data_IF_764809934183
#
_entry.id   IF_764809934183
#
_cell.length_a   1.000
_cell.length_b   1.000
_cell.length_c   1.000
_cell.angle_alpha   90.00
_cell.angle_beta   90.00
_cell.angle_gamma   90.00
#
_symmetry.space_group_name_H-M   'P 1'
#
loop_
_entity.id
_entity.type
_entity.pdbx_description
1 polymer ?
#
# COMPACT_ATOMS: atom_id res chain seq x y z
N UNK A 1 -4.56 13.27 -25.58
CA UNK A 1 -4.84 13.13 -23.81
C UNK A 1 -3.81 14.05 -23.17
N UNK A 2 -4.21 15.38 -22.01
CA UNK A 2 -3.87 15.88 -21.60
C UNK A 2 -2.54 15.14 -20.58
N UNK A 3 -1.66 14.85 -20.86
CA UNK A 3 -0.29 14.44 -19.80
C UNK A 3 -0.47 14.90 -18.66
N UNK A 4 -0.76 16.60 -18.26
CA UNK A 4 -1.13 16.98 -17.24
C UNK A 4 -2.30 16.39 -16.47
N UNK A 5 -2.71 16.04 -17.10
CA UNK A 5 -4.14 15.53 -15.98
C UNK A 5 -3.85 13.95 -15.36
N UNK A 6 -3.48 13.32 -16.53
CA UNK A 6 -2.65 11.64 -16.45
C UNK A 6 -1.97 12.15 -15.05
N UNK A 7 -0.78 12.75 -15.28
CA UNK A 7 0.33 13.02 -14.00
C UNK A 7 0.02 13.58 -12.90
N UNK A 8 -0.86 14.38 -12.85
CA UNK A 8 -1.51 15.45 -11.62
C UNK A 8 -2.40 14.24 -10.77
N UNK A 9 -3.72 13.32 -11.55
CA UNK A 9 -4.35 12.45 -10.57
C UNK A 9 -3.53 11.17 -10.26
N UNK A 10 -2.27 10.78 -11.01
CA UNK A 10 -1.47 9.55 -10.62
C UNK A 10 -0.65 10.41 -9.56
N UNK A 11 -0.01 11.24 -9.41
CA UNK A 11 0.41 11.59 -8.55
C UNK A 11 -0.24 12.01 -7.17
N UNK A 12 -1.33 12.98 -7.03
CA UNK A 12 -2.38 13.07 -6.02
C UNK A 12 -2.48 11.54 -5.51
N UNK A 13 -2.88 10.72 -6.09
CA UNK A 13 -3.31 9.39 -5.50
C UNK A 13 -1.73 8.90 -4.58
N UNK A 14 -1.19 8.49 -5.40
CA UNK A 14 0.39 8.01 -4.85
C UNK A 14 0.46 8.99 -3.58
N UNK A 15 0.99 10.06 -3.68
CA UNK A 15 1.49 10.71 -2.63
C UNK A 15 0.03 10.78 -1.47
N UNK A 16 -1.21 10.91 -1.87
CA UNK A 16 -2.31 11.00 -1.06
C UNK A 16 -2.21 10.05 -0.09
N UNK A 17 -2.39 8.36 -0.89
CA UNK A 17 -2.33 7.29 -0.32
C UNK A 17 -0.82 6.75 0.76
N UNK A 18 0.61 7.59 0.63
CA UNK A 18 1.32 7.44 1.00
C UNK A 18 1.08 8.07 2.34
N UNK A 19 0.58 9.21 2.24
CA UNK A 19 0.79 10.14 3.69
C UNK A 19 -0.30 9.75 4.50
N UNK A 20 -1.72 9.45 4.03
CA UNK A 20 -2.36 8.66 4.70
C UNK A 20 -2.26 7.16 5.43
N UNK A 21 -1.20 6.18 4.75
CA UNK A 21 -0.52 5.58 5.49
C UNK A 21 0.86 5.70 7.00
N UNK A 22 1.03 6.72 6.32
CA UNK A 22 2.03 7.45 8.16
C UNK A 22 1.35 8.11 8.29
N UNK A 23 0.49 8.96 8.46
CA UNK A 23 -0.70 9.89 9.02
C UNK A 23 -1.08 8.65 10.11
N UNK A 24 -1.97 7.48 9.72
CA UNK A 24 -2.26 6.48 10.57
C UNK A 24 -1.16 5.34 10.72
N UNK A 25 -0.09 5.67 10.71
CA UNK A 25 0.95 5.02 11.36
C UNK A 25 1.41 5.71 12.47
N UNK A 26 1.06 7.16 12.18
CA UNK A 26 1.68 7.70 13.32
C UNK A 26 1.22 8.03 14.21
N UNK A 27 -0.03 7.80 14.33
CA UNK A 27 -1.54 7.71 15.02
C UNK A 27 -2.35 6.74 15.64
N UNK A 28 -2.12 5.87 15.34
CA UNK A 28 -2.63 4.69 15.69
C UNK A 28 -1.72 3.35 15.86
N UNK A 29 -1.95 3.20 16.56
CA UNK A 29 -1.13 1.52 16.92
C UNK A 29 -2.52 0.35 17.20
N UNK A 30 -2.18 -0.36 16.26
CA UNK A 30 -2.69 -1.70 15.83
C UNK A 30 -2.61 -2.44 17.03
N UNK A 31 -3.74 -3.42 17.72
CA UNK A 31 -3.50 -4.45 18.35
C UNK A 31 -2.52 -5.51 17.85
N UNK A 32 -1.17 -5.83 18.68
CA UNK A 32 -0.32 -6.74 18.11
C UNK A 32 -1.16 -7.85 17.20
N UNK A 33 -1.01 -7.75 16.19
CA UNK A 33 -1.82 -9.27 15.29
C UNK A 33 -0.96 -10.12 16.11
N UNK A 34 -1.89 -11.32 15.91
CA UNK A 34 -1.69 -12.91 16.44
C UNK A 34 -0.33 -13.28 15.61
N UNK A 35 -0.38 -12.65 14.61
CA UNK A 35 1.05 -13.12 13.80
C UNK A 35 2.39 -12.49 13.90
N UNK A 36 3.29 -13.45 14.01
CA UNK A 36 4.34 -13.90 14.46
C UNK A 36 5.27 -13.08 13.48
N UNK A 37 6.64 -12.78 14.13
CA UNK A 37 7.72 -11.86 13.37
C UNK A 37 6.96 -11.76 11.89
N UNK A 38 7.07 -11.48 11.29
CA UNK A 38 7.13 -11.35 9.40
C UNK A 38 8.81 -11.47 9.31
N UNK A 39 8.44 -12.99 8.40
CA UNK A 39 9.87 -13.79 8.12
C UNK A 39 10.32 -13.45 6.41
N UNK A 40 11.55 -13.97 5.64
CA UNK A 40 11.09 -14.24 4.72
C UNK A 40 10.07 -15.49 3.68
N UNK A 41 10.03 -16.64 4.65
CA UNK A 41 8.56 -17.23 4.20
C UNK A 41 7.45 -16.52 3.74
N UNK A 42 7.26 -15.31 4.80
CA UNK A 42 5.97 -14.77 4.34
C UNK A 42 5.85 -14.05 2.72
N UNK A 43 7.42 -13.55 2.36
CA UNK A 43 7.29 -12.55 1.51
C UNK A 43 7.31 -13.60 0.32
N UNK A 44 7.22 -14.79 0.49
CA UNK A 44 7.00 -16.44 -0.89
C UNK A 44 5.60 -16.44 -0.71
N UNK A 45 5.07 -16.74 0.74
CA UNK A 45 3.72 -16.65 0.54
C UNK A 45 2.57 -15.70 0.42
N UNK A 46 2.99 -14.59 0.66
CA UNK A 46 2.54 -13.55 -0.34
C UNK A 46 2.49 -13.32 -2.10
N UNK A 47 4.41 -13.77 -2.05
CA UNK A 47 4.56 -13.79 -3.81
C UNK A 47 3.63 -14.60 -4.09
N UNK A 48 3.08 -15.60 -3.60
CA UNK A 48 2.71 -17.01 -3.97
C UNK A 48 0.90 -16.92 -4.42
N UNK A 49 0.32 -16.12 -3.34
CA UNK A 49 -1.09 -15.50 -3.65
C UNK A 49 -0.92 -14.25 -4.45
N UNK A 50 -0.40 -13.55 -4.40
CA UNK A 50 -0.24 -12.36 -5.74
C UNK A 50 -0.27 -13.49 -6.93
N UNK A 51 0.50 -14.44 -7.43
CA UNK A 51 0.75 -14.73 -8.62
C UNK A 51 -0.95 -15.53 -9.02
N UNK A 52 -1.28 -16.07 -7.70
CA UNK A 52 -2.49 -16.97 -7.67
C UNK A 52 -3.46 -16.01 -8.25
N UNK A 53 -4.02 -14.86 -7.60
CA UNK A 53 -4.95 -13.74 -7.93
C UNK A 53 -5.43 -13.61 -8.75
N UNK A 54 -4.86 -13.40 -10.05
CA UNK A 54 -4.79 -13.55 -11.44
C UNK A 54 -6.44 -14.04 -12.22
N UNK A 55 -5.65 -15.76 -11.44
CA UNK A 55 -6.44 -16.80 -12.42
C UNK A 55 -7.57 -16.85 -11.26
N UNK A 56 -7.62 -16.79 -9.88
CA UNK A 56 -9.07 -17.03 -9.20
C UNK A 56 -9.59 -15.73 -9.78
N UNK A 57 -9.14 -14.46 -10.05
CA UNK A 57 -10.32 -13.50 -10.68
C UNK A 57 -10.77 -14.31 -12.32
N UNK A 58 -9.78 -14.58 -12.66
CA UNK A 58 -10.20 -15.47 -14.31
C UNK A 58 -11.39 -16.74 -14.35
N UNK A 59 -10.94 -17.21 -13.41
CA UNK A 59 -12.00 -18.83 -13.05
C UNK A 59 -13.27 -18.02 -11.84
N UNK A 60 -13.73 -16.94 -11.88
CA UNK A 60 -14.59 -16.46 -10.88
C UNK A 60 -15.56 -16.18 -12.07
N UNK A 61 -17.39 -16.80 -12.25
CA UNK A 61 -18.16 -16.14 -12.84
C UNK A 61 -18.38 -14.70 -12.76
N UNK A 62 -18.94 -13.67 -13.60
CA UNK A 62 -18.56 -12.51 -13.61
C UNK A 62 -19.51 -11.55 -12.41
N UNK A 63 -20.61 -12.34 -12.12
CA UNK A 63 -21.77 -11.92 -11.16
C UNK A 63 -20.93 -12.09 -9.76
N UNK A 64 -20.36 -13.21 -9.99
CA UNK A 64 -19.72 -13.59 -8.15
C UNK A 64 -18.45 -12.51 -7.93
N UNK A 65 -17.67 -12.07 -9.13
CA UNK A 65 -16.11 -11.14 -8.85
C UNK A 65 -16.50 -9.74 -7.87
N UNK A 66 -17.62 -9.35 -8.43
CA UNK A 66 -17.95 -7.82 -7.22
C UNK A 66 -18.22 -8.33 -5.86
N UNK A 67 -19.21 -9.35 -5.75
CA UNK A 67 -19.81 -9.72 -4.45
C UNK A 67 -17.91 -10.14 -3.56
N UNK A 68 -17.56 -11.08 -4.00
CA UNK A 68 -15.75 -11.55 -3.41
C UNK A 68 -14.95 -10.06 -3.21
N UNK A 69 -15.25 -9.30 -4.22
CA UNK A 69 -14.33 -7.98 -4.06
C UNK A 69 -14.93 -7.37 -2.73
N UNK A 70 -16.28 -6.71 -2.16
CA UNK A 70 -16.85 -6.43 -1.46
C UNK A 70 -16.83 -6.97 -0.59
N UNK A 71 -16.42 -8.38 -0.45
CA UNK A 71 -16.34 -9.12 1.17
C UNK A 71 -14.91 -8.49 1.53
N UNK A 72 -13.95 -8.35 0.33
CA UNK A 72 -12.32 -8.64 0.55
C UNK A 72 -12.14 -7.20 1.25
N UNK A 73 -12.90 -6.60 0.62
CA UNK A 73 -12.61 -4.95 0.96
C UNK A 73 -13.26 -4.60 2.00
N UNK A 74 -14.66 -4.97 2.15
CA UNK A 74 -15.24 -4.79 3.70
C UNK A 74 -14.49 -5.55 4.85
N UNK A 75 -14.53 -6.88 4.87
CA UNK A 75 -13.01 -7.52 5.61
C UNK A 75 -12.01 -6.92 5.96
N UNK A 76 -11.30 -6.41 4.83
CA UNK A 76 -9.82 -5.34 4.73
C UNK A 76 -10.07 -4.11 6.01
N UNK A 77 -10.98 -3.51 5.52
CA UNK A 77 -11.56 -2.43 5.98
C UNK A 77 -11.90 -2.34 7.75
N UNK A 78 -12.49 -3.75 8.15
CA UNK A 78 -13.13 -4.28 9.24
C UNK A 78 -12.31 -4.55 10.12
N UNK A 79 -10.96 -4.72 9.76
CA UNK A 79 -9.40 -5.02 10.58
C UNK A 79 -8.81 -4.39 10.12
N UNK A 80 -8.24 -3.16 9.69
CA UNK A 80 -7.44 -2.08 9.57
C UNK A 80 -8.34 -1.29 10.46
N UNK A 81 -9.53 -0.38 10.66
CA UNK A 81 -9.88 0.61 11.10
C UNK A 81 -10.66 0.13 12.89
N UNK A 82 -10.60 -1.26 12.92
CA UNK A 82 -10.64 -1.76 13.92
C UNK A 82 -10.36 -0.93 15.27
N UNK A 83 -8.46 -0.47 15.07
CA UNK A 83 -8.41 0.44 16.59
C UNK A 83 -9.28 2.04 16.11
N UNK A 84 -9.17 2.51 15.48
CA UNK A 84 -9.89 3.25 14.90
C UNK A 84 -11.86 3.95 15.95
N UNK A 85 -12.34 2.87 15.17
CA UNK A 85 -13.81 2.62 15.13
C UNK A 85 -14.19 1.77 16.30
N UNK A 86 -13.71 1.84 17.55
CA UNK A 86 -13.98 0.70 18.64
C UNK A 86 -15.07 -0.07 18.89
N UNK A 87 -16.42 0.61 18.20
CA UNK A 87 -17.38 0.20 17.81
C UNK A 87 -18.10 -0.62 16.55
N UNK A 88 -18.10 -2.18 17.05
CA UNK A 88 -18.40 -3.08 15.84
C UNK A 88 -19.43 -2.15 14.64
N UNK A 89 -20.55 -2.10 15.72
CA UNK A 89 -21.98 -1.61 14.97
C UNK A 89 -22.07 -0.19 14.02
N UNK A 90 -21.29 1.31 14.35
CA UNK A 90 -20.91 1.69 13.76
C UNK A 90 -19.51 1.66 12.89
N UNK A 91 -18.89 0.64 13.04
CA UNK A 91 -17.46 0.52 11.98
C UNK A 91 -18.39 -0.16 10.89
N UNK A 92 -19.22 -1.04 10.68
CA UNK A 92 -20.15 -1.84 9.72
C UNK A 92 -21.08 -1.35 9.32
N UNK A 93 -21.69 -0.19 10.04
CA UNK A 93 -22.13 0.66 8.85
C UNK A 93 -21.36 1.75 8.16
N UNK A 94 -20.36 2.19 8.75
CA UNK A 94 -19.76 3.20 7.83
C UNK A 94 -19.20 2.01 6.62
N UNK A 95 -18.53 0.66 7.20
CA UNK A 95 -18.05 0.06 5.59
C UNK A 95 -19.23 -0.08 4.64
N UNK A 96 -20.32 -0.15 5.36
CA UNK A 96 -20.89 -0.91 4.41
C UNK A 96 -22.03 0.38 3.81
N UNK A 97 -21.97 1.68 4.51
CA UNK A 97 -22.04 2.90 3.51
C UNK A 97 -20.99 2.95 2.74
N UNK A 98 -20.03 2.98 2.95
CA UNK A 98 -18.54 3.40 1.59
C UNK A 98 -19.26 1.65 0.32
N UNK A 99 -19.17 0.40 1.13
CA UNK A 99 -19.16 -0.37 -0.12
C UNK A 99 -20.79 0.02 -0.96
N UNK A 100 -21.76 0.52 -0.17
CA UNK A 100 -23.07 0.95 -1.13
C UNK A 100 -22.81 2.23 -1.84
N UNK A 101 -21.88 3.16 -1.51
CA UNK A 101 -22.00 4.43 -2.37
C UNK A 101 -21.32 3.96 -3.37
N UNK A 102 -20.32 2.90 -4.16
CA UNK A 102 -19.71 2.59 -5.06
C UNK A 102 -20.47 2.03 -5.38
N UNK A 103 -21.33 0.93 -5.32
CA UNK A 103 -22.27 0.41 -6.19
C UNK A 103 -23.75 1.26 -6.62
N UNK A 104 -24.05 2.11 -5.77
CA UNK A 104 -24.91 3.01 -6.16
C UNK A 104 -24.42 4.01 -7.23
N UNK A 105 -23.00 4.72 -7.26
CA UNK A 105 -22.29 5.89 -8.26
C UNK A 105 -22.18 4.73 -9.38
N UNK A 106 -21.57 3.30 -9.61
CA UNK A 106 -21.20 2.54 -10.51
C UNK A 106 -23.22 2.49 -11.10
N UNK A 107 -23.95 1.96 -10.35
CA UNK A 107 -25.60 1.76 -10.83
C UNK A 107 -25.90 3.07 -11.87
N UNK A 108 -25.97 4.35 -10.78
CA UNK A 108 -26.40 5.03 -11.11
C UNK A 108 -25.77 6.27 -12.78
N UNK A 109 -24.12 6.15 -12.33
CA UNK A 109 -23.85 7.02 -13.46
C UNK A 109 -22.78 6.25 -14.04
N UNK A 110 -22.52 5.14 -13.64
CA UNK A 110 -21.65 4.08 -15.03
C UNK A 110 -20.05 4.41 -14.14
N UNK A 111 -19.64 3.36 -15.19
CA UNK A 111 -17.71 2.99 -14.62
C UNK A 111 -16.91 4.61 -15.18
N UNK A 112 -17.62 4.87 -16.44
CA UNK A 112 -16.57 6.61 -16.71
C UNK A 112 -17.26 7.45 -16.20
N UNK A 113 -17.71 7.46 -15.42
CA UNK A 113 -18.39 8.68 -14.51
C UNK A 113 -17.16 9.02 -13.17
N UNK A 114 -16.99 10.43 -12.68
CA UNK A 114 -16.60 11.08 -11.82
C UNK A 114 -16.98 10.20 -10.56
N UNK A 115 -18.41 10.56 -9.78
CA UNK A 115 -18.65 9.82 -8.85
C UNK A 115 -18.12 8.50 -8.37
N UNK A 116 -18.35 7.93 -9.24
CA UNK A 116 -18.14 6.36 -9.52
C UNK A 116 -16.49 6.18 -8.55
N UNK A 117 -15.58 6.91 -9.87
CA UNK A 117 -13.93 6.75 -9.52
C UNK A 117 -13.47 7.59 -8.14
N UNK A 118 -14.29 8.46 -7.67
CA UNK A 118 -14.09 8.80 -6.04
C UNK A 118 -14.32 8.46 -5.35
N UNK A 119 -15.39 7.05 -5.10
CA UNK A 119 -16.16 6.31 -3.97
C UNK A 119 -15.29 4.96 -4.33
N UNK A 120 -14.99 4.86 -5.41
CA UNK A 120 -13.84 3.75 -5.49
C UNK A 120 -12.66 3.92 -5.19
N UNK A 121 -12.09 4.86 -5.60
CA UNK A 121 -10.99 5.53 -5.02
C UNK A 121 -10.96 5.14 -3.69
N UNK A 122 -11.54 6.14 -2.84
CA UNK A 122 -11.67 6.40 -1.30
C UNK A 122 -11.56 4.88 -0.76
N UNK A 123 -12.25 3.88 -0.90
CA UNK A 123 -12.43 2.53 -0.42
C UNK A 123 -11.05 1.87 -0.95
N UNK A 124 -10.64 2.00 -1.98
CA UNK A 124 -9.02 1.17 -2.30
C UNK A 124 -8.03 1.95 -1.53
N UNK A 125 -7.96 3.73 -1.33
CA UNK A 125 -7.04 4.27 -0.48
C UNK A 125 -7.04 4.04 1.04
N UNK A 126 -8.01 3.48 1.29
CA UNK A 126 -8.66 2.96 2.61
C UNK A 126 -8.06 1.62 2.97
N UNK A 127 -8.39 0.86 2.15
CA UNK A 127 -7.80 -0.62 1.98
C UNK A 127 -6.47 -0.49 2.22
N UNK A 128 -5.75 0.06 0.94
CA UNK A 128 -4.17 0.32 1.01
C UNK A 128 -3.47 0.72 2.37
N UNK A 129 -4.21 1.90 2.58
CA UNK A 129 -3.66 2.54 4.13
C UNK A 129 -3.96 1.39 5.29
N UNK A 130 -4.94 0.62 5.53
CA UNK A 130 -5.09 -0.16 6.13
C UNK A 130 -4.17 -1.36 6.31
N UNK A 131 -4.43 -2.27 4.88
CA UNK A 131 -3.35 -3.04 4.54
C UNK A 131 -1.41 -2.80 4.39
N UNK A 132 -1.38 -1.56 4.60
CA UNK A 132 0.19 -1.34 4.92
C UNK A 132 0.81 -1.30 6.20
N UNK A 133 -0.39 -0.67 7.14
CA UNK A 133 -0.30 -0.37 8.35
C UNK A 133 -0.59 -1.90 9.43
N UNK A 134 -1.08 -2.54 8.83
CA UNK A 134 -1.26 -3.71 9.21
C UNK A 134 -0.02 -4.70 8.98
N UNK A 135 0.43 -5.01 8.06
CA UNK A 135 1.88 -5.53 7.66
C UNK A 135 3.29 -4.53 8.37
N UNK A 136 3.14 -3.37 8.23
CA UNK A 136 4.15 -2.87 8.63
C UNK A 136 4.40 -2.52 10.41
N UNK A 137 2.66 -2.39 11.01
CA UNK A 137 3.16 -3.19 12.34
C UNK A 137 3.19 -4.20 13.08
N UNK A 138 2.64 -5.10 11.92
CA UNK A 138 3.12 -6.64 12.25
C UNK A 138 4.57 -6.95 11.90
N UNK A 139 5.76 -5.83 11.87
CA UNK A 139 7.15 -6.06 12.18
C UNK A 139 7.71 -6.19 10.38
N UNK A 140 7.21 -6.15 9.24
CA UNK A 140 7.71 -6.02 8.64
C UNK A 140 9.17 -5.13 8.23
N UNK A 141 9.94 -5.84 7.77
CA UNK A 141 11.28 -4.89 7.68
C UNK A 141 11.75 -4.14 6.08
N UNK A 142 12.19 -3.27 6.27
CA UNK A 142 12.53 -2.48 4.79
C UNK A 142 13.08 -3.50 3.94
N UNK A 143 14.36 -4.17 4.23
CA UNK A 143 14.96 -5.37 3.86
C UNK A 143 13.86 -6.38 3.08
N UNK A 144 12.63 -6.54 3.64
CA UNK A 144 11.49 -7.32 2.91
C UNK A 144 11.19 -7.09 1.88
N UNK A 145 10.01 -5.32 2.59
CA UNK A 145 10.00 -4.81 1.43
C UNK A 145 10.49 -4.59 0.07
N UNK A 146 11.97 -4.29 0.09
CA UNK A 146 12.97 -4.00 -1.06
C UNK A 146 13.02 -5.29 -2.41
N UNK A 147 13.06 -6.33 -1.13
CA UNK A 147 13.38 -7.82 -2.01
C UNK A 147 11.57 -8.07 -2.67
N UNK A 148 10.95 -8.03 -2.01
CA UNK A 148 9.66 -7.97 -2.73
C UNK A 148 9.30 -7.24 -3.53
N UNK A 149 9.61 -6.42 -3.82
CA UNK A 149 9.53 -4.90 -4.86
C UNK A 149 10.16 -5.44 -6.00
N UNK A 150 11.56 -6.16 -5.63
CA UNK A 150 12.46 -6.43 -7.04
C UNK A 150 12.01 -7.67 -7.59
N UNK A 151 10.86 -8.18 -6.75
CA UNK A 151 10.37 -9.65 -7.32
C UNK A 151 9.48 -9.14 -7.66
N UNK A 152 8.59 -8.90 -7.49
CA UNK A 152 6.96 -8.21 -8.18
C UNK A 152 7.71 -7.75 -9.59
N UNK A 153 8.35 -6.65 -9.40
CA UNK A 153 9.30 -6.31 -10.82
C UNK A 153 9.42 -7.21 -12.05
N UNK A 154 10.06 -8.32 -11.27
CA UNK A 154 10.14 -9.48 -12.38
C UNK A 154 8.77 -10.01 -13.05
N UNK A 155 7.88 -10.16 -11.71
CA UNK A 155 6.53 -10.85 -11.81
C UNK A 155 5.69 -9.61 -12.90
N UNK A 156 5.95 -8.45 -12.67
CA UNK A 156 4.92 -7.74 -13.80
C UNK A 156 5.47 -7.61 -15.20
N UNK A 157 6.46 -7.92 -15.45
CA UNK A 157 7.43 -7.32 -16.43
C UNK A 157 6.97 -9.05 -17.26
N UNK A 158 6.81 -10.12 -16.62
CA UNK A 158 6.68 -11.23 -17.07
C UNK A 158 5.17 -11.18 -17.63
N UNK A 159 4.30 -10.78 -17.09
CA UNK A 159 2.64 -10.77 -17.14
C UNK A 159 2.55 -9.41 -18.07
N UNK A 160 3.32 -8.51 -18.65
CA UNK A 160 3.47 -7.79 -19.20
C UNK A 160 4.02 -7.99 -20.96
N UNK A 161 4.74 -9.33 -20.67
CA UNK A 161 5.67 -9.14 -21.94
C UNK A 161 5.47 -10.33 -22.25
N UNK A 162 5.52 -11.31 -21.52
CA UNK A 162 5.44 -13.18 -21.84
C UNK A 162 3.55 -14.06 -21.63
N UNK A 163 3.32 -13.44 -21.23
CA UNK A 163 1.59 -13.98 -21.04
C UNK A 163 1.12 -12.45 -20.41
N UNK A 164 0.00 -11.87 -21.73
CA UNK A 164 -0.48 -10.45 -21.93
C UNK A 164 -2.06 -11.39 -20.53
N UNK A 165 -1.91 -11.70 -19.62
CA UNK A 165 -3.07 -12.22 -18.61
C UNK A 165 -3.60 -10.34 -18.28
N UNK A 166 -2.52 -9.72 -18.04
CA UNK A 166 -2.85 -8.41 -17.20
C UNK A 166 -3.84 -7.60 -18.30
N UNK A 167 -3.82 -7.69 -19.64
CA UNK A 167 -4.99 -7.34 -20.38
C UNK A 167 -6.29 -8.25 -20.60
N UNK A 168 -6.37 -9.61 -20.38
CA UNK A 168 -7.38 -10.31 -20.10
C UNK A 168 -7.83 -9.32 -18.80
N UNK A 169 -7.41 -9.58 -17.72
CA UNK A 169 -7.80 -9.56 -16.36
C UNK A 169 -8.76 -7.69 -16.30
N UNK A 170 -8.10 -7.40 -17.26
CA UNK A 170 -8.42 -5.24 -17.29
C UNK A 170 -10.06 -5.76 -18.12
N UNK A 171 -9.96 -6.66 -19.13
CA UNK A 171 -11.03 -6.43 -19.89
C UNK A 171 -12.50 -7.19 -18.84
N UNK A 172 -11.79 -8.55 -18.09
CA UNK A 172 -12.66 -9.15 -17.59
C UNK A 172 -13.42 -8.47 -16.06
N UNK A 173 -12.61 -7.51 -15.27
CA UNK A 173 -12.59 -6.54 -14.66
C UNK A 173 -13.27 -5.13 -15.23
N UNK A 174 -13.60 -4.91 -16.52
CA UNK A 174 -14.03 -3.77 -16.93
C UNK A 174 -15.65 -4.03 -16.76
N UNK A 175 -16.22 -2.68 -16.85
CA UNK A 175 -17.58 -2.98 -16.93
C UNK A 175 -18.36 -3.64 -15.46
N UNK A 176 -17.47 -4.01 -14.17
CA UNK A 176 -17.66 -4.61 -12.89
C UNK A 176 -17.63 -3.29 -11.93
N UNK A 177 -18.35 -3.53 -10.65
CA UNK A 177 -18.04 -2.14 -9.78
C UNK A 177 -16.86 -2.52 -8.83
N UNK A 178 -16.63 -1.96 -7.98
CA UNK A 178 -15.17 -2.37 -7.13
C UNK A 178 -13.99 -2.99 -7.59
N UNK A 179 -13.56 -1.80 -8.72
CA UNK A 179 -12.65 -2.03 -9.69
C UNK A 179 -11.47 -1.94 -8.39
N UNK A 180 -10.24 -3.14 -8.47
CA UNK A 180 -9.42 -2.87 -7.61
C UNK A 180 -8.12 -2.00 -8.32
N UNK A 181 -8.29 -0.65 -8.39
CA UNK A 181 -8.03 0.21 -8.72
C UNK A 181 -8.11 1.90 -8.64
N UNK A 182 -7.71 2.98 -8.10
CA UNK A 182 -7.73 4.22 -7.66
C UNK A 182 -8.12 4.82 -9.03
N UNK A 183 -8.20 6.16 -9.47
CA UNK A 183 -8.32 6.56 -10.58
C UNK A 183 -9.31 7.60 -10.12
N UNK A 184 -9.10 8.68 -11.58
CA UNK A 184 -10.11 9.59 -11.64
C UNK A 184 -10.50 9.62 -13.38
N UNK A 185 -12.07 9.42 -13.88
CA UNK A 185 -11.99 9.18 -15.25
C UNK A 185 -12.84 10.46 -15.15
N UNK A 186 -13.12 11.63 -15.93
CA UNK A 186 -13.96 12.52 -16.76
C UNK A 186 -13.97 12.09 -18.59
N UNK A 187 -15.98 11.74 -18.21
CA UNK A 187 -15.74 11.06 -19.94
C UNK A 187 -14.80 10.22 -20.05
N UNK A 188 -15.48 10.30 -21.46
CA UNK A 188 -14.11 8.75 -22.35
C UNK A 188 -12.89 9.40 -22.85
N UNK A 189 -12.62 10.76 -22.63
CA UNK A 189 -11.39 11.43 -23.34
C UNK A 189 -10.30 11.45 -21.80
N UNK A 190 -10.45 12.00 -21.14
CA UNK A 190 -9.81 11.88 -19.87
C UNK A 190 -10.31 10.92 -18.79
N UNK A 191 -9.09 9.93 -18.39
CA UNK A 191 -9.12 8.98 -17.43
C UNK A 191 -7.32 9.05 -17.08
N UNK A 192 -7.51 8.72 -15.69
CA UNK A 192 -5.90 7.95 -15.05
C UNK A 192 -6.36 7.05 -13.82
N UNK A 193 -5.47 6.09 -13.80
CA UNK A 193 -5.96 4.92 -13.01
C UNK A 193 -4.69 4.09 -12.87
N UNK A 194 -4.48 4.13 -11.54
CA UNK A 194 -3.38 3.18 -10.68
C UNK A 194 -4.17 1.96 -10.34
N UNK A 195 -3.37 1.03 -10.30
CA UNK A 195 -3.43 -0.28 -9.75
C UNK A 195 -3.40 -0.04 -8.17
N UNK A 196 -4.51 -0.90 -7.47
CA UNK A 196 -4.25 -0.99 -5.81
C UNK A 196 -3.08 -1.87 -5.68
N UNK A 197 -2.13 -2.99 -6.71
CA UNK A 197 -0.92 -3.25 -6.20
C UNK A 197 -0.15 -2.50 -6.46
N UNK A 198 -0.04 -1.21 -7.26
CA UNK A 198 0.77 -0.29 -6.93
C UNK A 198 0.48 0.68 -5.83
N UNK A 199 -0.04 0.63 -5.35
CA UNK A 199 -0.71 2.09 -4.72
C UNK A 199 -0.04 1.52 -2.85
N UNK A 200 -0.26 -0.05 -2.89
CA UNK A 200 0.70 -0.76 -2.02
C UNK A 200 1.33 -0.79 -1.94
N UNK A 201 2.49 -1.32 -2.88
CA UNK A 201 4.06 -0.92 -3.11
C UNK A 201 4.27 0.30 -2.50
N UNK A 202 3.37 1.09 -3.18
CA UNK A 202 4.22 2.82 -2.69
C UNK A 202 4.07 2.87 -0.78
N UNK A 203 2.60 2.41 -0.87
CA UNK A 203 2.83 2.63 0.69
C UNK A 203 3.08 2.02 1.63
N UNK A 204 3.63 0.63 1.17
CA UNK A 204 4.95 0.01 2.28
C UNK A 204 5.78 0.31 2.15
N UNK A 205 6.15 0.50 0.77
CA UNK A 205 7.96 1.43 1.03
C UNK A 205 8.07 2.46 1.45
N UNK A 206 7.06 3.70 1.61
CA UNK A 206 7.30 5.08 2.25
C UNK A 206 7.36 4.49 3.70
N UNK A 207 6.04 3.89 4.12
CA UNK A 207 5.84 3.42 5.57
C UNK A 207 6.95 3.03 6.51
N UNK A 208 7.22 1.88 5.41
CA UNK A 208 8.39 0.81 6.16
C UNK A 208 10.37 1.99 5.72
N UNK A 209 10.30 2.73 5.36
CA UNK A 209 11.41 3.43 4.74
C UNK A 209 11.39 4.62 5.98
N UNK A 210 10.02 5.00 6.35
CA UNK A 210 9.96 6.05 7.51
C UNK A 210 9.89 5.36 8.36
N UNK A 211 9.68 4.10 9.21
CA UNK A 211 9.73 3.60 10.14
C UNK A 211 11.49 3.13 10.51
N UNK A 212 11.37 2.69 9.31
CA UNK A 212 13.12 1.98 9.88
C UNK A 212 14.60 3.61 9.72
N UNK A 213 13.95 4.74 9.06
CA UNK A 213 15.05 6.13 8.58
C UNK A 213 14.13 6.76 9.33
N UNK A 214 12.95 7.09 9.99
CA UNK A 214 12.05 8.65 9.78
C UNK A 214 12.32 9.41 8.65
N UNK A 215 12.44 10.38 9.02
CA UNK A 215 12.39 11.73 8.17
C UNK A 215 13.34 11.43 6.70
N UNK A 216 14.26 10.62 6.99
CA UNK A 216 15.22 11.21 5.64
C UNK A 216 14.41 9.49 5.15
N UNK A 217 13.63 8.39 5.46
CA UNK A 217 13.31 7.32 4.76
C UNK A 217 12.39 8.31 4.26
N UNK A 218 11.15 8.76 4.70
CA UNK A 218 9.85 9.61 3.90
C UNK A 218 10.31 10.47 2.87
N UNK A 219 11.65 10.98 3.02
CA UNK A 219 11.84 11.98 1.60
C UNK A 219 12.15 11.29 0.41
N UNK A 220 12.64 9.96 0.53
CA UNK A 220 13.19 8.75 -0.02
C UNK A 220 12.31 8.38 -0.98
N UNK A 221 11.16 7.68 0.29
CA UNK A 221 10.13 7.11 -0.20
C UNK A 221 8.93 8.03 -1.11
N UNK A 222 8.72 9.25 -0.65
CA UNK A 222 7.88 10.38 -1.66
C UNK A 222 8.70 10.52 -3.00
N UNK A 223 10.00 11.13 -2.92
CA UNK A 223 10.65 11.25 -3.91
C UNK A 223 10.86 10.17 -5.04
N UNK A 224 11.01 8.93 -4.42
CA UNK A 224 10.89 7.27 -5.65
C UNK A 224 9.24 7.11 -5.53
N UNK A 225 8.32 7.33 -5.11
CA UNK A 225 6.93 7.22 -5.46
C UNK A 225 6.35 8.03 -6.53
N UNK A 226 7.30 9.58 -6.07
CA UNK A 226 6.99 10.38 -7.20
C UNK A 226 7.53 10.30 -8.81
N UNK A 227 8.67 9.93 -8.76
CA UNK A 227 9.33 10.07 -9.76
C UNK A 227 9.12 8.78 -10.34
N UNK A 228 9.14 7.84 -9.71
CA UNK A 228 9.44 6.34 -10.63
C UNK A 228 8.26 5.49 -10.75
N UNK A 229 7.53 5.88 -9.27
CA UNK A 229 5.92 5.06 -9.15
C UNK A 229 4.77 6.01 -10.42
N UNK A 230 5.38 7.73 -10.33
CA UNK A 230 4.39 8.12 -10.83
C UNK A 230 4.86 9.03 -12.54
N UNK A 231 5.54 9.33 -12.30
CA UNK A 231 5.84 10.72 -13.23
C UNK A 231 6.67 9.33 -14.04
N UNK A 232 7.68 8.82 -14.07
CA UNK A 232 8.16 7.70 -14.99
C UNK A 232 7.14 6.80 -16.08
N UNK A 233 6.04 5.83 -15.38
CA UNK A 233 5.26 5.12 -16.36
C UNK A 233 4.36 5.76 -16.97
N UNK A 234 4.01 7.09 -17.02
CA UNK A 234 3.14 7.98 -17.54
C UNK A 234 4.05 8.68 -18.45
N UNK A 235 5.11 9.17 -18.31
CA UNK A 235 6.33 9.38 -19.29
C UNK A 235 6.59 8.38 -20.12
N UNK A 236 6.53 7.43 -19.77
CA UNK A 236 7.46 6.26 -20.78
C UNK A 236 6.06 6.07 -21.74
N UNK A 237 5.05 5.94 -21.28
CA UNK A 237 3.29 5.95 -22.34
C UNK A 237 3.23 6.99 -22.99
N UNK A 238 3.63 7.91 -22.69
CA UNK A 238 3.18 8.97 -24.03
C UNK A 238 4.62 9.00 -24.70
N UNK A 239 5.96 8.95 -24.18
CA UNK A 239 7.18 8.92 -25.33
C UNK A 239 6.56 7.47 -26.21
N UNK A 240 6.42 6.29 -25.54
CA UNK A 240 6.54 5.25 -26.42
C UNK A 240 5.47 5.42 -27.53
N UNK A 241 4.02 6.15 -27.26
CA UNK A 241 3.15 6.20 -28.59
C UNK A 241 3.50 7.25 -28.84
N UNK A 242 4.58 8.17 -29.15
CA UNK A 242 5.05 9.39 -29.79
C UNK A 242 6.28 9.09 -30.90
N UNK A 243 6.63 7.79 -30.89
CA UNK A 243 7.65 7.16 -31.00
C UNK A 243 7.50 6.11 -31.86
N UNK A 244 6.44 4.93 -31.40
CA UNK A 244 5.94 3.91 -31.98
C UNK A 244 4.61 3.66 -33.08
N UNK A 245 4.01 4.78 -32.87
CA UNK A 245 2.71 4.98 -33.40
C UNK A 245 1.13 4.15 -33.21
N UNK A 246 1.69 3.21 -32.20
CA UNK A 246 1.16 2.44 -31.43
C UNK A 246 1.14 2.34 -29.80
N UNK A 247 0.58 2.91 -29.47
CA UNK A 247 0.51 3.38 -28.26
C UNK A 247 0.00 2.08 -27.43
N UNK A 248 1.31 1.36 -25.94
CA UNK A 248 1.05 0.55 -25.54
C UNK A 248 -0.13 0.68 -24.44
N UNK A 249 -1.27 0.32 -24.29
CA UNK A 249 -2.66 0.19 -23.41
C UNK A 249 -1.74 -0.17 -21.92
N UNK A 250 -0.83 -0.56 -21.46
CA UNK A 250 -0.84 -0.20 -20.48
C UNK A 250 1.03 -0.33 -20.33
N UNK A 251 2.09 0.59 -19.02
CA UNK A 251 3.00 0.09 -18.98
C UNK A 251 3.18 -0.76 -17.67
N UNK A 252 3.89 -1.60 -17.28
CA UNK A 252 3.89 -2.04 -15.32
C UNK A 252 4.96 -1.14 -14.78
N UNK A 253 3.70 -0.19 -14.07
CA UNK A 253 4.59 1.04 -13.15
C UNK A 253 5.97 0.27 -12.21
N UNK A 254 5.50 -0.96 -11.59
CA UNK A 254 6.87 -1.98 -11.29
C UNK A 254 8.08 -1.90 -11.99
N UNK A 255 7.75 -1.84 -13.31
CA UNK A 255 9.51 -1.70 -13.74
C UNK A 255 10.62 -0.62 -13.63
N UNK A 256 9.99 0.34 -12.92
CA UNK A 256 10.60 1.57 -12.84
C UNK A 256 10.57 1.30 -11.50
N UNK A 257 9.66 1.70 -10.83
CA UNK A 257 9.47 1.72 -8.95
C UNK A 257 10.21 0.27 -8.02
N UNK A 258 10.29 -0.84 -8.50
CA UNK A 258 10.92 -1.57 -7.75
C UNK A 258 12.15 -1.73 -8.24
N UNK A 259 13.05 -1.40 -8.79
CA UNK A 259 14.44 -1.72 -8.83
C UNK A 259 14.87 -0.24 -8.36
N UNK A 260 14.22 0.64 -8.63
CA UNK A 260 14.70 2.04 -7.36
C UNK A 260 14.21 1.95 -5.98
N UNK A 261 13.05 1.47 -5.72
CA UNK A 261 13.06 1.05 -4.10
C UNK A 261 14.08 0.10 -4.19
N UNK A 262 14.14 -0.71 -4.34
CA UNK A 262 15.67 -1.71 -4.02
C UNK A 262 16.62 -0.72 -3.91
N UNK A 263 17.05 0.28 -5.10
CA UNK A 263 18.00 1.32 -4.50
C UNK A 263 18.00 1.96 -4.10
N UNK A 264 17.00 2.38 -3.31
CA UNK A 264 16.47 3.47 -2.06
C UNK A 264 16.84 2.93 -1.11
N UNK A 265 16.54 1.65 -0.80
CA UNK A 265 16.66 0.73 0.35
C UNK A 265 18.25 0.59 0.46
N UNK A 266 19.28 0.42 -0.53
CA UNK A 266 20.56 0.39 -0.27
C UNK A 266 21.44 1.94 -0.36
N UNK A 267 20.39 2.62 -0.48
CA UNK A 267 20.99 3.99 0.05
C UNK A 267 20.77 4.87 1.26
N UNK A 268 19.62 4.12 2.12
CA UNK A 268 19.02 4.34 3.36
C UNK A 268 20.13 3.66 4.29
N UNK A 269 20.12 2.29 3.80
CA UNK A 269 21.35 1.18 4.57
C UNK A 269 22.54 1.85 4.58
N UNK A 270 23.22 2.77 4.04
CA UNK A 270 24.22 3.34 4.20
C UNK A 270 24.55 4.01 5.59
N UNK A 271 23.27 4.61 5.92
CA UNK A 271 23.14 5.41 6.94
C UNK A 271 22.95 4.74 8.74
N UNK A 272 23.23 3.66 8.30
CA UNK A 272 22.97 2.75 9.45
C UNK A 272 22.04 1.80 9.58
N UNK A 273 22.05 1.07 10.85
CA UNK A 273 20.85 -0.05 10.60
C UNK A 273 19.34 0.06 11.05
N UNK A 274 18.73 -0.76 10.82
CA UNK A 274 17.62 -0.56 10.51
C UNK A 274 16.33 -0.23 11.79
N UNK A 275 15.76 0.75 12.26
CA UNK A 275 14.56 0.53 13.20
C UNK A 275 13.75 -0.56 13.36
N UNK A 276 13.24 -1.30 14.69
CA UNK A 276 12.23 -1.80 14.39
C UNK A 276 11.54 -1.64 15.35
N UNK A 277 10.14 -1.66 15.38
CA UNK A 277 8.72 -1.56 15.83
C UNK A 277 8.99 -1.08 17.47
N UNK A 278 9.46 -1.56 18.02
CA UNK A 278 10.09 -1.23 19.48
C UNK A 278 10.94 0.07 19.70
N UNK A 279 11.33 0.04 18.76
CA UNK A 279 12.10 1.75 18.49
C UNK A 279 11.18 2.93 18.27
N UNK A 280 10.19 2.64 18.27
CA UNK A 280 9.29 3.41 17.44
C UNK A 280 8.10 4.01 18.58
N UNK A 281 8.13 5.04 19.03
CA UNK A 281 7.23 6.10 19.61
C UNK A 281 6.08 6.72 18.89
N UNK A 282 4.34 6.24 19.32
CA UNK A 282 3.14 6.89 18.58
C UNK A 282 3.15 7.94 19.56
N UNK A 283 2.55 8.79 18.38
CA UNK A 283 1.72 9.98 19.03
C UNK A 283 1.10 9.90 20.47
N UNK A 284 -0.02 8.62 20.79
CA UNK A 284 -0.83 8.38 22.00
C UNK A 284 -0.10 8.26 22.57
N UNK A 285 1.14 7.70 23.15
CA UNK A 285 2.30 7.09 24.20
C UNK A 285 2.88 7.87 24.42
N UNK A 286 2.46 9.36 24.40
CA UNK A 286 3.42 10.65 25.00
C UNK A 286 2.61 11.12 26.42
N UNK A 287 1.67 10.87 27.03
CA UNK A 287 1.03 10.67 27.95
C UNK A 287 1.30 9.88 29.05
N UNK A 288 2.17 8.76 28.91
CA UNK A 288 2.39 7.74 29.93
C UNK A 288 3.70 7.95 30.74
N UNK A 289 4.42 8.39 29.88
CA UNK A 289 6.09 8.56 30.50
C UNK A 289 6.47 9.38 31.26
N UNK A 290 5.66 10.08 31.74
CA UNK A 290 5.72 10.90 33.13
C UNK A 290 6.36 10.57 34.28
N UNK A 291 5.75 8.77 34.87
CA UNK A 291 6.42 8.55 35.57
C UNK A 291 7.48 7.74 35.84
N UNK A 292 8.39 8.23 36.91
CA UNK A 292 9.86 8.29 37.35
C UNK A 292 10.44 6.91 37.02
N UNK A 293 11.68 7.02 36.59
CA UNK A 293 12.72 6.02 36.46
C UNK A 293 13.00 5.67 37.74
N UNK A 294 12.36 4.62 38.59
CA UNK A 294 13.13 4.21 39.74
C UNK A 294 14.85 4.13 39.98
N UNK A 295 15.56 5.10 40.37
CA UNK A 295 16.80 5.16 40.49
C UNK A 295 17.22 4.13 41.66
N UNK A 296 17.69 2.66 41.47
CA UNK A 296 18.50 1.59 42.26
C UNK A 296 19.28 2.38 43.32
N UNK A 297 18.35 2.18 45.01
CA UNK A 297 19.01 3.33 46.15
C UNK A 297 21.02 2.92 46.22
N UNK A 298 21.84 3.94 46.05
CA UNK A 298 22.59 3.34 46.22
C UNK A 298 23.08 3.64 47.85
N UNK A 299 24.21 2.08 48.16
CA UNK A 299 25.11 1.99 49.31
C UNK A 299 24.71 1.05 49.97
N UNK A 300 25.45 -0.02 50.35
CA UNK A 300 26.36 -0.08 51.71
C UNK A 300 27.18 -1.25 51.39
N UNK A 301 28.65 -1.01 51.52
CA UNK A 301 29.59 -1.76 51.88
C UNK A 301 29.46 -3.35 52.43
N UNK A 302 29.59 -4.47 51.84
CA UNK A 302 29.53 -5.36 52.93
C UNK A 302 31.22 -5.93 51.97
N UNK A 303 31.96 -5.83 53.26
CA UNK A 303 33.13 -6.86 53.28
C UNK A 303 33.05 -7.96 54.13
N UNK A 304 33.41 -8.90 52.76
CA UNK A 304 33.46 -10.55 53.27
C UNK A 304 34.61 -10.59 53.45
N UNK A 305 35.23 -11.29 54.52
CA UNK A 305 36.33 -11.64 54.98
C UNK A 305 36.39 -13.17 54.21
N UNK A 306 37.46 -13.23 53.96
CA UNK A 306 37.97 -14.69 53.62
C UNK A 306 37.94 -16.16 55.32
N UNK A 307 37.44 -17.07 54.76
CA UNK A 307 37.23 -17.72 55.79
C UNK A 307 37.71 -19.16 54.91
N UNK A 308 38.94 -20.02 54.91
CA UNK A 308 39.54 -21.69 55.07
C UNK A 308 38.96 -22.22 54.41
#
# INVERSE_FOLDING_TARGET
>A
MSVFFQLAVTVALAVGVCAGAIAYFRAVRAPRPPVGVFNGSDIFMMMGFVLALPYVYLALPGAVLPVVLALVFAGGLSVGYQPLIGNGRLRWALIAVLIASVLVAHLAFGETAPPYWVANSTVVALIVVSATNLNVQGGMRLKNVAWFLLALTAYDAFFAWVVPLTQQLSDAVQGYPYAPAAGLRIGEELGAVVGMGDLLAYALFTTTAYKAYAKRGLRTGIALVTLFGAVAPVAALHVLAAVTDHAPTLIPAQVFFGPTAFLGYRYLRRSGPERRMVDVVFRGTRGVRGGAVPHPPAGRGASVEPVG
#
